data_IF_111740786372
#
_entry.id   IF_111740786372
#
_cell.length_a   1.000
_cell.length_b   1.000
_cell.length_c   1.000
_cell.angle_alpha   90.00
_cell.angle_beta   90.00
_cell.angle_gamma   90.00
#
_symmetry.space_group_name_H-M   'P 1'
#
loop_
_entity.id
_entity.type
_entity.pdbx_description
1 polymer ?
#
# COMPACT_ATOMS: atom_id res chain seq x y z
N UNK A 1 2.66 -8.33 -14.79
CA UNK A 1 3.30 -7.14 -13.85
C UNK A 1 4.15 -7.62 -12.80
N UNK A 2 5.21 -7.35 -12.19
CA UNK A 2 5.55 -8.68 -11.18
C UNK A 2 6.05 -7.12 -9.89
N UNK A 3 5.69 -6.15 -10.02
CA UNK A 3 5.93 -4.85 -9.37
C UNK A 3 4.56 -4.72 -8.35
N UNK A 4 4.73 -4.57 -7.35
CA UNK A 4 3.46 -3.44 -6.49
C UNK A 4 3.72 -2.65 -5.59
N UNK A 5 2.88 -1.55 -5.42
CA UNK A 5 3.21 -0.77 -4.33
C UNK A 5 2.23 -0.44 -3.70
N UNK A 6 2.18 -0.57 -2.30
CA UNK A 6 1.13 -0.36 -1.15
C UNK A 6 0.90 0.91 -0.29
N UNK A 7 0.91 1.56 -0.86
CA UNK A 7 0.60 2.99 0.06
C UNK A 7 0.01 3.23 1.27
N UNK A 8 0.77 4.01 2.48
CA UNK A 8 0.16 4.09 3.46
C UNK A 8 -0.82 5.58 3.45
N UNK A 9 -0.05 6.08 4.78
CA UNK A 9 -0.60 7.51 4.57
C UNK A 9 -0.53 8.56 3.17
N UNK A 10 -1.67 9.32 2.99
CA UNK A 10 -1.38 9.86 1.48
C UNK A 10 -1.92 9.62 0.25
N UNK A 11 -2.20 7.99 0.48
CA UNK A 11 -1.99 7.20 -0.91
C UNK A 11 -3.33 7.53 -1.70
N UNK A 12 -4.56 7.80 -1.09
CA UNK A 12 -5.73 8.57 -1.90
C UNK A 12 -5.38 9.70 -2.49
N UNK A 13 -4.50 10.49 -2.18
CA UNK A 13 -3.92 12.01 -2.89
C UNK A 13 -3.35 11.13 -4.17
N UNK A 14 -2.69 10.57 -4.20
CA UNK A 14 -2.01 9.94 -4.79
C UNK A 14 -2.99 9.17 -6.12
N UNK A 15 -4.18 8.66 -5.31
CA UNK A 15 -4.93 7.87 -6.39
C UNK A 15 -6.05 8.82 -7.16
N UNK A 16 -6.48 10.22 -6.44
CA UNK A 16 -7.18 10.91 -6.89
C UNK A 16 -6.45 11.97 -8.16
N UNK A 17 -4.94 11.76 -7.99
CA UNK A 17 -4.15 13.07 -8.71
C UNK A 17 -3.96 12.13 -10.11
N UNK A 18 -3.75 10.61 -9.72
CA UNK A 18 -3.12 9.78 -10.84
C UNK A 18 -3.64 9.22 -11.66
N UNK A 19 -3.78 9.32 -13.07
CA UNK A 19 -3.95 7.86 -14.15
C UNK A 19 -3.96 6.66 -13.97
N UNK A 20 -5.24 6.02 -13.47
CA UNK A 20 -4.98 4.70 -13.40
C UNK A 20 -5.21 3.99 -14.92
N UNK A 21 -4.65 3.29 -15.42
CA UNK A 21 -5.46 2.72 -16.74
C UNK A 21 -6.43 1.51 -16.64
N UNK A 22 -6.02 0.85 -15.40
CA UNK A 22 -7.23 0.06 -14.85
C UNK A 22 -7.63 -0.01 -13.15
N UNK A 23 -9.26 -0.05 -12.96
CA UNK A 23 -9.27 -0.71 -11.39
C UNK A 23 -9.93 -2.25 -11.41
N UNK A 24 -8.72 -2.66 -10.72
CA UNK A 24 -9.78 -4.04 -10.77
C UNK A 24 -10.68 -3.90 -8.88
N UNK A 25 -11.66 -4.46 -9.07
CA UNK A 25 -12.57 -4.24 -8.26
C UNK A 25 -11.50 -5.84 -7.09
N UNK A 26 -12.40 -5.36 -5.06
CA UNK A 26 -11.81 -6.02 -4.12
C UNK A 26 -11.75 -7.61 -5.25
N UNK A 27 -10.61 -8.35 -4.59
CA UNK A 27 -10.56 -9.53 -4.66
C UNK A 27 -10.66 -10.60 -3.36
N UNK A 28 -11.84 -11.53 -3.46
CA UNK A 28 -12.34 -12.48 -2.92
C UNK A 28 -11.07 -13.12 -2.51
N UNK A 29 -10.78 -13.32 -1.23
CA UNK A 29 -9.63 -13.98 -0.80
C UNK A 29 -10.01 -15.33 0.33
N UNK A 30 -9.16 -15.96 0.97
CA UNK A 30 -9.33 -16.86 1.81
C UNK A 30 -9.32 -16.28 3.42
N UNK A 31 -8.70 -15.02 3.18
CA UNK A 31 -8.64 -13.81 4.42
C UNK A 31 -10.03 -13.09 4.63
N UNK A 32 -11.17 -12.84 3.53
CA UNK A 32 -11.66 -12.24 3.15
C UNK A 32 -11.70 -11.18 1.52
N UNK A 33 -12.33 -10.42 1.63
CA UNK A 33 -12.09 -9.18 0.78
C UNK A 33 -10.79 -8.22 0.60
N UNK A 34 -9.75 -8.11 -0.19
CA UNK A 34 -8.77 -7.17 -0.55
C UNK A 34 -9.21 -5.79 -0.66
N UNK A 35 -8.11 -4.53 -0.47
CA UNK A 35 -8.89 -3.53 -0.84
C UNK A 35 -8.57 -3.42 -2.92
N UNK A 36 -9.26 -2.78 -3.51
CA UNK A 36 -9.24 -2.51 -4.64
C UNK A 36 -8.16 -2.34 -5.09
N UNK A 37 -7.29 -2.81 -6.53
CA UNK A 37 -6.10 -2.50 -7.09
C UNK A 37 -6.09 -1.90 -7.93
N UNK A 38 -5.20 -0.96 -8.87
CA UNK A 38 -4.89 0.08 -9.52
C UNK A 38 -4.05 -0.20 -10.28
N UNK A 39 -3.93 -0.56 -11.53
CA UNK A 39 -3.20 -0.56 -12.24
C UNK A 39 -2.38 1.02 -12.74
N UNK A 40 -1.16 1.60 -12.11
CA UNK A 40 -0.42 2.30 -12.42
C UNK A 40 0.72 2.64 -14.07
N UNK A 41 0.92 3.28 -15.08
CA UNK A 41 1.37 3.05 -16.00
C UNK A 41 2.19 4.96 -15.82
N UNK A 42 3.28 5.19 -16.01
CA UNK A 42 3.93 6.14 -15.89
C UNK A 42 5.77 6.19 -16.71
N UNK A 43 4.98 6.98 -17.74
CA UNK A 43 6.19 6.20 -18.97
C UNK A 43 6.18 4.83 -19.15
N UNK A 44 7.33 4.25 -19.50
CA UNK A 44 7.86 3.19 -19.12
C UNK A 44 7.57 2.36 -18.01
N UNK A 45 7.28 2.61 -16.88
CA UNK A 45 6.99 1.80 -15.65
C UNK A 45 5.89 1.89 -15.44
N UNK A 46 5.26 0.04 -15.89
CA UNK A 46 3.65 -0.50 -15.00
C UNK A 46 3.61 -1.17 -13.76
N UNK A 47 2.75 -0.75 -13.05
CA UNK A 47 2.87 -1.60 -11.43
C UNK A 47 1.57 -1.28 -11.34
N UNK A 48 1.06 -2.02 -9.91
CA UNK A 48 -0.26 -2.62 -9.40
C UNK A 48 -0.16 -1.67 -8.37
N UNK A 49 -0.93 -1.02 -7.67
CA UNK A 49 -1.07 0.16 -6.81
C UNK A 49 -2.71 -0.34 -5.75
N UNK A 50 -1.99 -0.29 -4.35
CA UNK A 50 -3.32 -0.50 -3.58
C UNK A 50 -2.83 0.58 -2.43
N UNK A 51 -4.10 1.21 -2.29
CA UNK A 51 -3.82 2.16 -0.70
C UNK A 51 -4.50 1.65 0.58
N UNK A 52 -3.89 1.43 1.51
CA UNK A 52 -3.63 0.50 2.26
C UNK A 52 -5.17 1.27 3.38
N UNK A 53 -5.27 2.27 3.28
CA UNK A 53 -6.13 3.04 4.25
C UNK A 53 -7.87 3.13 3.29
N UNK A 54 -7.93 2.57 2.64
CA UNK A 54 -9.16 2.91 1.74
C UNK A 54 -8.42 4.30 0.19
N UNK A 55 -10.28 4.35 -0.32
CA UNK A 55 -9.29 5.19 -1.70
C UNK A 55 -10.05 6.60 -1.47
N UNK A 56 -10.49 6.80 -0.60
CA UNK A 56 -11.58 8.31 -0.72
C UNK A 56 -10.75 9.01 0.58
N UNK A 57 -10.31 8.45 1.10
CA UNK A 57 -9.45 9.22 2.42
C UNK A 57 -8.71 7.90 3.52
N UNK A 58 -9.23 8.23 4.84
CA UNK A 58 -8.96 7.44 5.59
C UNK A 58 -9.78 6.20 6.12
N UNK A 59 -10.23 6.07 5.18
CA UNK A 59 -12.05 5.24 5.66
C UNK A 59 -11.68 3.58 6.78
N UNK A 60 -10.32 3.13 6.34
CA UNK A 60 -10.00 2.15 7.12
C UNK A 60 -9.03 2.69 8.42
N UNK A 61 -8.72 2.12 9.52
CA UNK A 61 -8.06 2.33 10.51
C UNK A 61 -6.71 1.69 10.20
N UNK A 62 -5.56 1.38 11.07
CA UNK A 62 -4.47 0.67 10.89
C UNK A 62 -4.80 -0.43 11.25
N UNK A 63 -5.45 -0.67 12.54
CA UNK A 63 -5.58 -2.27 12.67
C UNK A 63 -7.25 -2.81 11.98
N UNK A 64 -8.18 -2.11 11.18
CA UNK A 64 -8.97 -2.99 10.58
C UNK A 64 -8.23 -3.04 9.10
N UNK A 65 -6.72 -2.79 8.81
CA UNK A 65 -6.12 -3.05 7.41
C UNK A 65 -6.61 -4.79 7.06
N UNK A 66 -7.48 -5.02 6.23
CA UNK A 66 -7.54 -6.79 5.82
C UNK A 66 -5.67 -6.96 5.29
N UNK A 67 -4.46 -6.80 6.14
CA UNK A 67 -3.06 -7.30 5.56
C UNK A 67 -2.80 -8.79 4.31
N UNK A 68 -3.78 -9.71 5.12
CA UNK A 68 -3.45 -10.78 4.30
C UNK A 68 -4.31 -11.15 3.27
N UNK A 69 -5.73 -10.58 3.49
CA UNK A 69 -6.06 -10.78 2.00
C UNK A 69 -5.86 -9.56 0.85
N UNK A 70 -4.89 -7.91 1.73
CA UNK A 70 -3.74 -7.42 0.50
C UNK A 70 -3.15 -8.27 -0.08
N UNK A 71 -2.05 -8.88 0.80
CA UNK A 71 -1.05 -9.76 0.22
C UNK A 71 -1.32 -10.96 -0.53
N UNK A 72 -2.30 -11.72 -0.37
CA UNK A 72 -2.65 -12.77 -1.11
C UNK A 72 -3.54 -12.28 -2.82
N UNK A 73 -4.03 -11.34 -2.53
CA UNK A 73 -4.59 -10.70 -3.82
C UNK A 73 -3.17 -10.37 -4.35
N UNK A 74 -2.23 -9.76 -4.09
CA UNK A 74 -1.27 -9.04 -4.60
C UNK A 74 -0.36 -10.53 -5.10
N UNK A 75 -0.26 -11.46 -4.59
CA UNK A 75 0.31 -12.68 -4.59
C UNK A 75 -0.61 -13.70 -6.03
N UNK A 76 -1.51 -13.50 -5.85
CA UNK A 76 -2.85 -14.01 -7.26
C UNK A 76 -2.60 -13.36 -8.22
N UNK A 77 -2.31 -12.14 -8.66
CA UNK A 77 -1.89 -11.28 -9.71
C UNK A 77 -0.49 -11.59 -9.91
N UNK A 78 0.36 -12.43 -9.15
CA UNK A 78 1.58 -12.89 -9.77
C UNK A 78 2.74 -11.55 -9.30
N UNK A 79 2.88 -10.98 -8.36
CA UNK A 79 3.48 -9.82 -8.06
C UNK A 79 4.66 -10.57 -7.37
N UNK A 80 5.67 -10.41 -7.50
CA UNK A 80 7.00 -10.81 -6.82
C UNK A 80 7.72 -9.98 -5.96
N UNK A 81 7.65 -8.45 -5.96
CA UNK A 81 8.10 -7.46 -5.56
C UNK A 81 7.26 -6.30 -4.97
N UNK A 82 6.89 -5.83 -3.60
CA UNK A 82 6.39 -4.91 -3.12
C UNK A 82 7.22 -4.08 -2.46
N UNK A 83 6.66 -2.66 -2.89
CA UNK A 83 7.61 -1.76 -2.50
C UNK A 83 6.40 -0.81 -1.35
N UNK A 84 6.42 -0.64 -0.51
CA UNK A 84 5.77 0.14 0.57
C UNK A 84 6.00 1.77 1.81
N UNK A 85 5.28 2.32 1.30
CA UNK A 85 5.23 3.17 2.49
C UNK A 85 4.25 3.33 3.75
N UNK A 86 5.10 4.03 4.91
CA UNK A 86 3.93 4.41 6.28
C UNK A 86 4.51 5.79 6.37
N UNK A 87 3.96 6.42 6.90
CA UNK A 87 3.94 8.21 7.58
C UNK A 87 4.40 7.86 9.23
N UNK A 88 5.48 7.44 9.42
CA UNK A 88 5.89 7.48 11.56
C UNK A 88 6.39 8.66 11.88
N UNK A 89 5.99 8.88 12.82
CA UNK A 89 7.15 9.23 13.57
C UNK A 89 8.00 9.15 13.66
N UNK A 90 9.38 10.23 14.06
CA UNK A 90 10.45 9.90 13.92
C UNK A 90 10.99 10.18 15.75
N UNK A 91 11.54 8.88 15.94
CA UNK A 91 12.25 8.65 17.44
C UNK A 91 13.59 8.63 17.42
N UNK A 92 14.28 8.94 16.65
CA UNK A 92 15.64 9.74 16.98
C UNK A 92 15.64 10.98 16.47
N UNK A 93 16.68 12.07 17.16
CA UNK A 93 16.47 13.23 17.26
C UNK A 93 17.36 14.20 15.79
N UNK A 94 18.23 13.35 15.23
CA UNK A 94 18.93 13.40 14.09
C UNK A 94 18.06 12.65 12.66
N UNK A 95 16.75 12.53 12.72
CA UNK A 95 15.82 12.42 11.60
C UNK A 95 15.37 13.70 11.39
N UNK A 96 14.93 14.42 10.69
CA UNK A 96 14.13 15.53 10.11
C UNK A 96 12.79 14.94 9.69
N UNK A 97 11.92 16.25 10.02
CA UNK A 97 10.27 15.67 9.30
C UNK A 97 11.13 15.56 7.89
N UNK A 98 10.08 15.29 7.24
CA UNK A 98 9.91 15.05 5.57
C UNK A 98 10.99 14.29 5.06
N UNK A 99 12.37 13.43 6.25
CA UNK A 99 13.32 12.98 5.63
C UNK A 99 12.53 11.41 5.18
N UNK A 100 13.19 11.07 4.07
CA UNK A 100 12.84 9.62 4.05
C UNK A 100 13.72 8.74 4.40
N UNK A 101 13.45 7.24 4.87
CA UNK A 101 14.37 6.30 5.56
C UNK A 101 13.69 4.79 4.84
N UNK A 102 15.07 4.21 4.42
CA UNK A 102 14.56 3.26 4.21
C UNK A 102 15.21 2.07 5.37
N UNK A 103 13.97 1.28 6.53
CA UNK A 103 14.55 0.71 7.20
C UNK A 103 15.01 -0.44 7.24
N UNK A 104 15.80 -1.66 7.30
CA UNK A 104 16.43 -2.68 7.00
C UNK A 104 15.77 -3.61 8.34
N UNK A 105 15.26 -3.02 9.36
CA UNK A 105 14.51 -3.88 10.78
C UNK A 105 13.64 -3.47 11.20
N UNK A 106 13.16 -4.08 12.26
CA UNK A 106 11.32 -3.55 12.61
C UNK A 106 11.17 -4.78 13.92
N UNK A 107 10.69 -4.00 15.08
CA UNK A 107 9.87 -4.22 16.28
C UNK A 107 8.47 -4.28 16.16
N UNK A 108 8.05 -5.17 16.24
CA UNK A 108 6.93 -5.85 16.14
C UNK A 108 5.88 -5.67 17.49
N UNK A 109 5.33 -4.32 17.89
CA UNK A 109 4.63 -4.17 18.93
C UNK A 109 2.90 -4.01 18.50
N UNK A 110 2.42 -4.77 17.58
CA UNK A 110 0.82 -4.95 17.00
C UNK A 110 0.15 -5.67 18.10
N UNK A 111 -0.83 -4.69 18.34
CA UNK A 111 -2.18 -5.57 19.23
C UNK A 111 -3.07 -5.60 18.33
N UNK A 112 -3.55 -7.53 18.28
CA UNK A 112 -4.57 -7.81 18.06
C UNK A 112 -5.81 -8.26 18.89
#
# INVERSE_FOLDING_TARGET
MNNAVIGGSGAYILLKESRYTKRLSPIKTPFGMSQPIFVIKKGNIEFLFLSRHGIKGYDINATSVNYRANIYALKKLNVERILSWSGPGAIDRRLKIGQYVLPHDIIDETKN
#
